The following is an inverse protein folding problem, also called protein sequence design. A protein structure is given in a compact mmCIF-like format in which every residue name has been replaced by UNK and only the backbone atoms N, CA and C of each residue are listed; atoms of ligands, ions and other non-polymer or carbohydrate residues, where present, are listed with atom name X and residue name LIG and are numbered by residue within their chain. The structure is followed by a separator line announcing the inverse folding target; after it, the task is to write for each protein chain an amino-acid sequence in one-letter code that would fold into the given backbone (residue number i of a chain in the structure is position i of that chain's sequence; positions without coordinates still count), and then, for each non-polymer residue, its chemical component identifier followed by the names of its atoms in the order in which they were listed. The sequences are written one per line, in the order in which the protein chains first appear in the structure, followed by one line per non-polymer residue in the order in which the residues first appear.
data_IF_108455664941
#
_entry.id   IF_108455664941
#
_cell.length_a   1.000
_cell.length_b   1.000
_cell.length_c   1.000
_cell.angle_alpha   90.00
_cell.angle_beta   90.00
_cell.angle_gamma   90.00
#
_symmetry.space_group_name_H-M   'P 1'
#
loop_
_entity.id
_entity.type
_entity.pdbx_description
1 polymer ?
#
# COMPACT_ATOMS: atom_id res chain seq x y z
N UNK A 1 -12.61 21.17 -33.92
CA UNK A 1 -12.53 20.94 -31.89
C UNK A 1 -13.62 20.47 -32.39
N UNK A 2 -14.03 18.66 -32.22
CA UNK A 2 -14.48 17.84 -31.82
C UNK A 2 -15.14 17.86 -30.95
N UNK A 3 -16.12 18.14 -30.36
CA UNK A 3 -16.57 18.03 -28.42
C UNK A 3 -17.11 16.39 -29.07
N UNK A 4 -16.83 15.60 -28.56
CA UNK A 4 -17.03 14.13 -28.36
C UNK A 4 -17.93 14.46 -27.41
N UNK A 5 -19.20 13.77 -27.55
CA UNK A 5 -20.05 13.55 -26.61
C UNK A 5 -19.91 12.58 -25.93
N UNK A 6 -18.88 12.13 -25.12
CA UNK A 6 -18.45 11.45 -24.34
C UNK A 6 -19.49 11.02 -22.93
N UNK A 7 -20.89 11.04 -23.02
CA UNK A 7 -21.46 10.37 -21.97
C UNK A 7 -20.99 8.96 -21.70
N UNK A 8 -20.08 8.57 -21.06
CA UNK A 8 -19.72 7.26 -20.51
C UNK A 8 -21.41 6.88 -19.75
N UNK A 9 -21.85 5.83 -20.40
CA UNK A 9 -23.20 5.47 -19.26
C UNK A 9 -22.70 5.30 -18.32
N UNK A 10 -23.46 5.32 -17.20
CA UNK A 10 -23.19 5.16 -15.27
C UNK A 10 -21.90 5.91 -14.76
N UNK A 11 -21.30 6.70 -15.54
CA UNK A 11 -19.72 7.42 -15.02
C UNK A 11 -20.40 8.30 -13.60
N UNK A 12 -21.35 8.97 -13.54
CA UNK A 12 -21.82 9.86 -12.78
C UNK A 12 -22.34 9.00 -11.22
N UNK A 13 -23.03 7.92 -11.92
CA UNK A 13 -23.33 6.78 -10.62
C UNK A 13 -22.31 6.56 -9.85
N UNK A 14 -21.53 5.53 -10.88
CA UNK A 14 -19.94 5.22 -10.00
C UNK A 14 -19.27 6.32 -8.84
N UNK A 15 -19.19 7.23 -10.05
CA UNK A 15 -18.10 8.29 -9.36
C UNK A 15 -19.12 8.41 -8.03
N UNK A 16 -20.15 8.59 -8.16
CA UNK A 16 -21.19 9.16 -6.78
C UNK A 16 -21.16 7.88 -5.66
N UNK A 17 -21.18 6.49 -6.56
CA UNK A 17 -21.58 5.48 -5.54
C UNK A 17 -19.61 5.20 -4.58
N UNK A 18 -18.38 5.42 -5.47
CA UNK A 18 -17.50 5.71 -4.77
C UNK A 18 -16.89 6.89 -4.16
N UNK A 19 -17.35 7.93 -4.43
CA UNK A 19 -17.25 8.87 -3.19
C UNK A 19 -18.05 8.63 -2.15
N UNK A 20 -19.53 7.90 -2.58
CA UNK A 20 -20.08 7.85 -0.97
C UNK A 20 -19.47 6.82 0.09
N UNK A 21 -18.81 5.92 -0.53
CA UNK A 21 -18.06 4.83 0.31
C UNK A 21 -16.97 5.42 0.89
N UNK A 22 -15.94 6.31 0.12
CA UNK A 22 -14.69 7.15 0.75
C UNK A 22 -15.02 8.01 1.91
N UNK A 23 -16.08 8.47 1.15
CA UNK A 23 -16.72 9.74 2.59
C UNK A 23 -17.03 9.16 3.82
N UNK A 24 -17.62 7.98 3.76
CA UNK A 24 -18.08 6.61 4.25
C UNK A 24 -16.87 6.83 5.48
N UNK A 25 -16.09 6.23 5.27
CA UNK A 25 -15.10 5.70 5.82
C UNK A 25 -13.51 6.58 6.34
N UNK A 26 -13.38 7.63 5.57
CA UNK A 26 -12.95 8.93 5.89
C UNK A 26 -13.54 9.28 7.04
N UNK A 27 -15.01 10.04 7.02
CA UNK A 27 -15.39 9.87 7.93
C UNK A 27 -15.71 9.25 9.29
N UNK A 28 -15.95 7.96 8.99
CA UNK A 28 -15.51 6.73 10.20
C UNK A 28 -14.00 6.82 10.89
N UNK A 29 -12.67 7.24 10.21
CA UNK A 29 -11.66 7.60 10.79
C UNK A 29 -11.56 8.64 11.67
N UNK A 30 -11.89 10.12 10.83
CA UNK A 30 -11.68 11.45 11.29
C UNK A 30 -12.95 11.14 12.46
N UNK A 31 -13.85 10.38 12.69
CA UNK A 31 -14.64 10.42 14.25
C UNK A 31 -14.38 9.35 15.31
N UNK A 32 -12.79 8.95 14.46
CA UNK A 32 -12.62 7.85 15.57
C UNK A 32 -13.57 6.68 15.95
N UNK A 33 -14.33 6.66 15.30
CA UNK A 33 -15.17 4.80 14.73
C UNK A 33 -13.84 4.04 14.14
N UNK A 34 -13.43 4.02 13.32
CA UNK A 34 -12.25 3.12 13.09
C UNK A 34 -11.38 3.84 13.30
N UNK A 35 -10.03 2.54 13.62
CA UNK A 35 -8.79 3.29 13.64
C UNK A 35 -8.38 3.71 12.39
N UNK A 36 -6.97 4.85 11.94
CA UNK A 36 -6.61 4.83 10.81
C UNK A 36 -5.70 3.65 11.14
N UNK A 37 -5.76 2.76 9.79
CA UNK A 37 -4.54 1.46 10.14
C UNK A 37 -3.60 2.06 9.46
N UNK A 38 -2.26 1.10 10.31
CA UNK A 38 -1.14 0.97 9.91
C UNK A 38 -1.27 0.17 8.48
N UNK A 39 -0.05 0.89 7.37
CA UNK A 39 -0.41 0.30 5.95
C UNK A 39 1.82 -0.20 6.19
N UNK A 40 1.63 -1.47 5.20
CA UNK A 40 2.91 -1.77 4.70
C UNK A 40 2.55 -1.91 3.96
N UNK A 41 3.70 -1.37 2.15
CA UNK A 41 3.09 -1.85 0.85
C UNK A 41 4.68 -2.69 0.77
N UNK A 42 4.80 -3.62 0.30
CA UNK A 42 5.93 -4.31 -0.14
C UNK A 42 6.07 -4.51 -1.48
N UNK A 43 6.62 -4.23 -2.47
CA UNK A 43 7.22 -4.72 -3.44
C UNK A 43 8.15 -6.18 -3.55
N UNK A 44 7.38 -6.92 -4.18
CA UNK A 44 7.91 -8.08 -4.37
C UNK A 44 8.73 -8.18 -5.74
N UNK A 45 8.49 -9.20 -6.50
CA UNK A 45 8.44 -9.26 -8.36
C UNK A 45 7.73 -8.81 -8.46
N UNK A 46 7.26 -7.45 -9.35
CA UNK A 46 6.64 -6.71 -9.53
C UNK A 46 7.50 -5.39 -11.05
N UNK A 47 6.45 -4.78 -11.21
CA UNK A 47 7.21 -4.01 -12.65
C UNK A 47 6.50 -2.44 -11.85
N UNK A 48 6.02 -2.42 -10.86
CA UNK A 48 5.72 -0.59 -9.78
C UNK A 48 4.43 -0.42 -10.75
N UNK A 49 3.77 -1.48 -11.51
CA UNK A 49 2.45 -0.99 -11.93
C UNK A 49 1.19 -0.15 -10.96
N UNK A 50 1.38 -1.48 -10.27
CA UNK A 50 -0.07 -1.48 -8.92
C UNK A 50 0.60 -0.09 -8.30
N UNK A 51 1.45 0.20 -7.62
CA UNK A 51 2.29 1.32 -7.23
C UNK A 51 1.86 2.59 -8.51
N UNK A 52 1.74 2.86 -9.21
CA UNK A 52 1.79 4.03 -10.35
C UNK A 52 0.16 4.15 -10.58
N UNK A 53 -0.54 2.88 -10.58
CA UNK A 53 -2.19 2.29 -11.10
C UNK A 53 -2.85 3.04 -9.45
N UNK A 54 -1.95 3.17 -7.94
CA UNK A 54 -2.55 3.18 -6.74
C UNK A 54 -2.26 5.07 -7.40
N UNK A 55 -1.43 5.86 -7.28
CA UNK A 55 -0.92 7.30 -7.76
C UNK A 55 -1.93 7.85 -8.56
N UNK A 56 -2.44 7.21 -9.82
CA UNK A 56 -3.16 7.74 -10.42
C UNK A 56 -5.04 7.77 -10.36
N UNK A 57 -4.79 6.94 -8.95
CA UNK A 57 -6.41 7.23 -8.11
C UNK A 57 -6.57 8.31 -8.14
N UNK A 58 -8.39 9.08 -8.67
CA UNK A 58 -8.66 10.46 -8.32
C UNK A 58 -10.51 10.39 -7.46
N UNK A 59 -10.80 9.33 -6.96
CA UNK A 59 -11.60 9.70 -5.95
C UNK A 59 -12.02 8.52 -5.17
N UNK A 60 -11.03 8.31 -4.35
CA UNK A 60 -10.18 9.28 -3.62
C UNK A 60 -8.75 9.46 -4.35
N UNK A 61 -8.29 10.92 -4.51
CA UNK A 61 -6.49 11.07 -4.96
C UNK A 61 -5.09 10.31 -3.72
N UNK A 62 -4.16 10.25 -4.58
CA UNK A 62 -3.25 9.56 -3.44
C UNK A 62 -3.29 10.02 -2.13
N UNK A 63 -2.80 11.62 -2.31
CA UNK A 63 -2.63 12.61 -0.98
C UNK A 63 -4.24 12.15 -0.17
N UNK A 64 -5.07 12.30 -0.59
CA UNK A 64 -6.39 11.84 0.38
C UNK A 64 -6.25 10.52 0.86
N UNK A 65 -5.48 9.54 0.40
CA UNK A 65 -5.51 8.23 1.03
C UNK A 65 -4.30 8.02 1.95
N UNK A 66 -3.04 8.76 1.85
CA UNK A 66 -1.93 8.68 2.17
C UNK A 66 -2.18 9.78 3.47
N UNK A 67 -3.04 10.63 3.74
CA UNK A 67 -3.49 11.81 4.74
C UNK A 67 -4.52 11.60 5.31
N UNK A 68 -5.55 10.75 4.90
CA UNK A 68 -7.06 10.71 5.94
C UNK A 68 -7.30 9.10 6.20
N UNK A 69 -7.01 8.27 5.56
CA UNK A 69 -7.14 6.33 5.29
C UNK A 69 -6.20 5.74 5.95
N UNK A 70 -5.57 6.18 5.48
CA UNK A 70 -4.39 5.16 6.05
C UNK A 70 -3.03 5.72 6.76
N UNK A 71 -2.21 4.91 7.50
CA UNK A 71 -0.61 5.48 7.96
C UNK A 71 0.26 4.60 7.18
N UNK A 72 1.11 4.85 5.88
CA UNK A 72 2.08 4.50 5.49
C UNK A 72 2.96 4.15 6.33
N UNK A 73 3.58 3.60 6.76
CA UNK A 73 4.38 3.16 7.51
C UNK A 73 5.86 2.86 6.58
N UNK A 74 5.38 1.90 5.66
CA UNK A 74 6.76 1.61 4.67
C UNK A 74 6.31 1.08 3.23
N UNK A 75 7.10 1.24 2.32
CA UNK A 75 6.75 1.44 0.76
C UNK A 75 8.32 1.12 0.57
N UNK A 76 8.22 0.64 -0.76
CA UNK A 76 9.69 0.61 -1.79
C UNK A 76 9.82 1.98 -2.41
N UNK A 77 9.18 2.25 -2.56
CA UNK A 77 8.63 3.68 -3.59
C UNK A 77 8.33 4.82 -3.01
N UNK A 78 7.49 4.36 -1.84
CA UNK A 78 6.81 5.97 -1.56
C UNK A 78 7.52 6.91 -0.25
N UNK A 79 7.90 6.02 0.43
CA UNK A 79 8.65 6.67 1.72
C UNK A 79 9.59 7.82 1.47
N UNK A 80 9.99 8.49 2.41
CA UNK A 80 10.95 9.46 2.10
C UNK A 80 12.27 8.96 3.38
N UNK A 81 12.15 7.63 3.89
CA UNK A 81 13.24 6.82 4.64
C UNK A 81 13.69 6.33 3.66
N UNK A 82 15.34 6.15 3.97
CA UNK A 82 15.53 4.88 2.58
C UNK A 82 16.59 4.17 3.53
N UNK A 83 16.87 2.83 2.92
CA UNK A 83 18.32 1.60 3.49
C UNK A 83 17.98 1.66 5.16
N UNK A 84 18.82 1.70 5.99
CA UNK A 84 18.64 1.18 6.77
C UNK A 84 17.86 1.70 8.10
N UNK A 85 17.35 2.74 7.83
CA UNK A 85 16.18 3.85 8.58
C UNK A 85 14.64 3.54 8.08
N UNK A 86 14.75 2.97 6.19
CA UNK A 86 13.65 2.66 6.05
C UNK A 86 13.06 0.89 7.11
N UNK A 87 14.00 0.04 6.46
CA UNK A 87 14.50 -1.23 7.55
C UNK A 87 13.99 -1.21 9.15
N UNK A 88 14.42 -0.26 9.63
CA UNK A 88 14.38 0.36 11.50
C UNK A 88 12.36 0.48 10.96
N UNK A 89 12.08 1.35 9.99
CA UNK A 89 10.57 1.13 10.53
C UNK A 89 9.44 0.18 9.85
N UNK A 90 9.86 -0.50 9.40
CA UNK A 90 9.45 -1.77 9.07
C UNK A 90 9.49 -2.96 9.90
N UNK A 91 10.65 -3.21 10.35
CA UNK A 91 11.07 -4.22 12.08
C UNK A 91 10.16 -3.77 12.69
N UNK A 92 10.04 -2.25 12.80
CA UNK A 92 9.30 -1.45 13.98
C UNK A 92 8.19 -1.85 13.75
N UNK A 93 7.61 -2.39 13.03
CA UNK A 93 5.92 -2.55 13.15
C UNK A 93 5.77 -4.02 13.44
N UNK A 94 6.86 -4.91 13.75
CA UNK A 94 6.39 -6.37 14.52
C UNK A 94 5.23 -6.06 15.72
N UNK A 95 4.39 -7.40 15.82
CA UNK A 95 3.45 -7.13 17.08
C UNK A 95 3.29 -5.89 17.09
N UNK A 96 2.84 -4.84 16.34
CA UNK A 96 1.44 -4.32 15.52
C UNK A 96 0.16 -4.16 14.88
N UNK A 97 -0.54 -3.74 14.93
CA UNK A 97 -1.63 -3.63 14.00
C UNK A 97 -1.54 -2.92 12.78
N UNK A 98 -1.94 -3.77 11.54
CA UNK A 98 -0.92 -3.17 10.00
C UNK A 98 -1.70 -4.00 8.96
N UNK A 99 -2.60 -3.52 8.36
CA UNK A 99 -2.61 -4.20 6.69
C UNK A 99 -1.09 -4.15 6.16
N UNK A 100 -1.36 -5.51 5.48
CA UNK A 100 -0.22 -5.69 4.78
C UNK A 100 -0.18 -6.17 2.84
N UNK A 101 -0.09 -4.68 1.82
CA UNK A 101 -0.15 -4.66 0.55
C UNK A 101 1.00 -5.35 0.29
N UNK A 102 0.95 -6.45 -0.61
CA UNK A 102 1.81 -7.09 -1.06
C UNK A 102 1.95 -6.99 -2.82
N UNK A 103 2.58 -6.64 -3.67
CA UNK A 103 2.79 -6.10 -4.82
C UNK A 103 3.60 -6.80 -5.79
N UNK A 104 3.28 -7.71 -7.04
CA UNK A 104 4.10 -8.56 -7.49
C UNK A 104 4.12 -9.79 -6.93
N UNK A 105 4.87 -10.50 -7.61
CA UNK A 105 4.70 -12.67 -6.76
C UNK A 105 5.91 -12.62 -6.23
N UNK A 106 5.92 -13.20 -5.30
CA UNK A 106 6.76 -13.72 -4.74
C UNK A 106 7.50 -15.05 -5.24
N UNK A 107 8.94 -14.57 -5.57
CA UNK A 107 10.24 -15.99 -5.59
C UNK A 107 10.62 -16.38 -4.42
N UNK A 108 10.21 -17.62 -4.75
CA UNK A 108 10.42 -18.66 -3.75
C UNK A 108 12.05 -19.33 -3.92
N UNK A 109 12.69 -19.74 -4.62
CA UNK A 109 13.76 -20.43 -5.60
C UNK A 109 15.06 -19.93 -4.72
N UNK A 110 16.06 -20.26 -4.28
CA UNK A 110 17.04 -20.12 -3.51
C UNK A 110 17.18 -19.34 -2.48
N UNK A 111 16.02 -19.49 -1.69
CA UNK A 111 14.89 -18.64 -0.68
C UNK A 111 14.92 -17.21 -0.89
N UNK A 112 14.63 -17.32 -1.81
CA UNK A 112 13.98 -16.05 -2.03
C UNK A 112 15.09 -14.69 -2.85
N UNK A 113 16.28 -15.29 -2.97
CA UNK A 113 17.69 -14.05 -3.71
C UNK A 113 17.23 -13.69 -4.70
N UNK A 114 16.45 -14.03 -5.36
CA UNK A 114 16.00 -13.40 -6.67
C UNK A 114 15.24 -11.84 -6.68
N UNK A 115 14.82 -11.50 -5.55
CA UNK A 115 14.15 -10.17 -4.57
C UNK A 115 14.57 -9.60 -3.27
N UNK A 116 15.65 -8.92 -3.60
CA UNK A 116 15.85 -8.33 -2.37
C UNK A 116 15.26 -6.95 -2.33
N UNK A 117 14.30 -7.30 -1.03
CA UNK A 117 13.38 -5.88 -0.38
C UNK A 117 14.50 -4.68 0.29
N UNK A 118 15.33 -5.03 0.56
CA UNK A 118 16.19 -4.57 1.60
C UNK A 118 17.70 -5.59 2.02
N UNK A 119 17.90 -4.50 3.29
CA UNK A 119 19.10 -4.74 3.98
C UNK A 119 18.84 -4.35 5.51
N UNK A 120 19.00 -5.12 6.10
CA UNK A 120 18.98 -5.00 7.90
C UNK A 120 19.85 -5.29 8.39
N UNK A 121 21.04 -4.73 9.32
CA UNK A 121 21.86 -5.17 10.54
C UNK A 121 22.58 -5.73 9.37
N UNK A 122 22.89 -5.36 8.41
CA UNK A 122 23.77 -6.11 7.21
C UNK A 122 23.54 -6.98 6.31
N UNK A 123 22.65 -7.76 7.26
CA UNK A 123 21.81 -9.08 6.13
C UNK A 123 21.13 -8.04 5.00
N UNK A 124 20.93 -9.22 3.96
CA UNK A 124 19.83 -9.17 3.21
C UNK A 124 18.76 -9.87 2.95
N UNK A 125 17.33 -8.76 3.00
CA UNK A 125 15.96 -9.29 3.68
C UNK A 125 15.01 -9.33 2.38
N UNK A 126 15.03 -10.94 2.09
CA UNK A 126 14.05 -11.38 0.70
C UNK A 126 12.98 -10.80 0.86
N UNK A 127 12.46 -11.00 -0.36
CA UNK A 127 10.49 -10.89 -0.61
C UNK A 127 10.34 -11.71 0.45
N UNK A 128 10.43 -13.12 -0.14
CA UNK A 128 9.77 -14.32 0.39
C UNK A 128 10.15 -14.53 2.05
N UNK A 129 11.14 -14.22 2.55
CA UNK A 129 11.20 -13.60 4.45
C UNK A 129 10.49 -13.36 4.88
N UNK A 130 10.05 -11.97 4.01
CA UNK A 130 9.12 -10.19 4.43
C UNK A 130 7.79 -10.76 4.21
N UNK A 131 7.32 -11.23 3.28
CA UNK A 131 5.94 -11.82 3.34
C UNK A 131 5.75 -12.69 4.24
N UNK A 132 6.50 -13.87 4.50
CA UNK A 132 6.23 -14.55 6.02
C UNK A 132 6.21 -14.10 6.97
N UNK A 133 7.08 -13.40 7.11
CA UNK A 133 7.21 -12.40 8.66
C UNK A 133 6.06 -12.01 9.21
N UNK A 134 5.64 -10.72 7.57
CA UNK A 134 4.89 -9.86 7.91
C UNK A 134 3.26 -10.18 7.61
N UNK A 135 3.54 -11.15 6.83
CA UNK A 135 1.78 -11.83 6.42
C UNK A 135 1.37 -12.70 7.77
N UNK A 136 1.98 -13.24 8.41
CA UNK A 136 1.92 -13.85 9.68
C UNK A 136 0.91 -13.11 10.53
N UNK A 137 1.45 -11.80 10.87
CA UNK A 137 1.40 -10.81 11.57
C UNK A 137 0.24 -9.95 11.11
N UNK A 138 -0.18 -9.70 10.07
CA UNK A 138 -0.81 -8.85 9.82
C UNK A 138 -2.34 -9.58 10.10
N UNK A 139 -2.94 -7.37 10.23
CA UNK A 139 -4.21 -7.48 10.30
C UNK A 139 -5.16 -8.58 9.66
N UNK A 140 -4.66 -7.77 7.98
CA UNK A 140 -4.77 -8.63 6.74
C UNK A 140 -3.94 -8.49 5.16
N UNK A 141 -4.18 -9.35 4.56
CA UNK A 141 -3.06 -9.17 3.31
C UNK A 141 -3.66 -9.34 2.64
#
# INVERSE_FOLDING_TARGET
MNRSNDSCPNLSMRLETASVLVHKAVGAVKRNRIPRRNLIWLELTGCSGNTISLLDGFHPDFKSVAAQMVNILYSNSLMAAEGEAAMERLFGAIGGDYILAAEGAVSTKDNGLYNIIGRWKGRPVTAYEAIQKFGEQAACV
#
